data_IF_764895567559
#
_entry.id   IF_764895567559
#
_cell.length_a   1.000
_cell.length_b   1.000
_cell.length_c   1.000
_cell.angle_alpha   90.00
_cell.angle_beta   90.00
_cell.angle_gamma   90.00
#
_symmetry.space_group_name_H-M   'P 1'
#
loop_
_entity.id
_entity.type
_entity.pdbx_description
1 polymer ?
#
# COMPACT_ATOMS: atom_id res chain seq x y z
N UNK A 1 -10.02 16.38 45.78
CA UNK A 1 -10.86 16.89 44.65
C UNK A 1 -9.91 16.44 43.06
N UNK A 2 -10.71 15.67 42.51
CA UNK A 2 -10.95 15.28 41.14
C UNK A 2 -8.92 15.21 40.74
N UNK A 3 -8.93 13.83 40.48
CA UNK A 3 -8.97 12.67 39.83
C UNK A 3 -9.13 13.38 38.48
N UNK A 4 -8.07 12.79 37.25
CA UNK A 4 -8.35 12.08 36.34
C UNK A 4 -7.16 11.94 35.36
N UNK A 5 -6.66 10.37 34.92
CA UNK A 5 -6.41 9.91 34.16
C UNK A 5 -4.75 10.05 33.38
N UNK A 6 -4.24 9.14 33.86
CA UNK A 6 -3.28 8.52 33.15
C UNK A 6 -3.33 8.10 31.80
N UNK A 7 -3.01 8.57 30.70
CA UNK A 7 -1.97 8.06 29.55
C UNK A 7 -1.38 7.66 29.53
N UNK A 8 -0.76 6.40 29.49
CA UNK A 8 0.71 6.02 28.81
C UNK A 8 1.26 6.69 27.85
N UNK A 9 2.51 6.71 27.51
CA UNK A 9 2.91 7.24 26.53
C UNK A 9 2.77 6.12 25.37
N UNK A 10 2.06 5.57 25.04
CA UNK A 10 1.41 4.77 24.00
C UNK A 10 2.11 4.92 22.73
N UNK A 11 3.04 4.26 21.79
CA UNK A 11 3.35 4.70 20.64
C UNK A 11 4.19 5.47 20.47
N UNK A 12 5.46 5.01 20.63
CA UNK A 12 6.70 6.03 20.13
C UNK A 12 6.72 5.17 18.58
N UNK A 13 6.48 6.66 17.46
CA UNK A 13 6.68 6.60 16.25
C UNK A 13 7.89 5.81 15.94
N UNK A 14 8.65 4.61 15.50
CA UNK A 14 9.86 4.23 15.34
C UNK A 14 9.60 4.88 13.97
N UNK A 15 10.93 5.53 14.19
CA UNK A 15 11.01 6.39 13.12
C UNK A 15 12.06 5.55 12.47
N UNK A 16 12.02 4.55 11.46
CA UNK A 16 12.40 3.58 10.77
C UNK A 16 12.57 4.44 9.59
N UNK A 17 13.50 4.98 8.97
CA UNK A 17 13.29 5.84 7.43
C UNK A 17 14.05 4.70 7.13
N UNK A 18 13.42 4.30 5.71
CA UNK A 18 12.74 3.42 4.77
C UNK A 18 14.27 3.99 3.82
N UNK A 19 15.40 2.99 3.64
CA UNK A 19 16.57 3.64 2.81
C UNK A 19 15.90 3.59 1.02
N UNK A 20 15.77 4.72 0.54
CA UNK A 20 14.98 4.37 -0.62
C UNK A 20 13.87 5.11 -0.69
N UNK A 21 13.64 6.03 -0.03
CA UNK A 21 12.44 6.69 -0.37
C UNK A 21 12.26 7.63 -1.61
N UNK A 22 13.14 8.14 -2.35
CA UNK A 22 13.15 9.09 -3.25
C UNK A 22 12.70 7.96 -4.74
N UNK A 23 13.40 6.50 -4.86
CA UNK A 23 12.91 5.67 -6.40
C UNK A 23 11.23 5.53 -5.82
N UNK A 24 10.93 5.08 -4.72
CA UNK A 24 9.47 4.86 -4.39
C UNK A 24 8.44 6.65 -4.59
N UNK A 25 8.91 6.98 -4.60
CA UNK A 25 8.36 8.70 -4.51
C UNK A 25 8.40 8.92 -5.90
N UNK A 26 9.10 8.50 -6.69
CA UNK A 26 9.33 9.09 -7.86
C UNK A 26 8.53 7.95 -8.96
N UNK A 27 8.27 6.25 -8.49
CA UNK A 27 7.13 5.14 -8.78
C UNK A 27 5.61 5.81 -9.12
N UNK A 28 5.51 5.60 -7.61
CA UNK A 28 4.32 6.67 -7.27
C UNK A 28 3.82 7.57 -7.91
N UNK A 29 4.78 8.82 -8.46
CA UNK A 29 4.21 9.80 -9.04
C UNK A 29 3.83 9.38 -10.27
N UNK A 30 4.38 8.12 -11.38
CA UNK A 30 4.18 7.89 -12.01
C UNK A 30 2.31 7.20 -12.53
N UNK A 31 2.31 6.41 -11.03
CA UNK A 31 1.19 6.03 -10.98
C UNK A 31 0.04 6.89 -10.56
N UNK A 32 0.10 8.07 -10.19
CA UNK A 32 -0.62 9.02 -10.41
C UNK A 32 -1.67 9.35 -11.69
N UNK A 33 -0.47 9.48 -12.78
CA UNK A 33 -0.94 9.88 -14.54
C UNK A 33 -2.11 9.16 -14.36
N UNK A 34 -2.00 7.89 -14.05
CA UNK A 34 -3.21 6.70 -14.03
C UNK A 34 -4.74 6.59 -13.32
N UNK A 35 -4.57 8.13 -12.37
CA UNK A 35 -5.56 8.77 -11.79
C UNK A 35 -5.55 7.69 -10.40
N UNK A 36 -4.92 6.99 -9.94
CA UNK A 36 -4.45 6.25 -8.97
C UNK A 36 -4.29 7.63 -7.73
N UNK A 37 -5.49 7.25 -6.76
CA UNK A 37 -4.56 8.12 -4.99
C UNK A 37 -3.76 7.94 -4.87
N UNK A 38 -2.94 9.29 -4.23
CA UNK A 38 -1.50 8.99 -3.46
C UNK A 38 -0.97 8.19 -2.57
N UNK A 39 -2.26 7.58 -1.94
CA UNK A 39 -1.86 6.55 -1.06
C UNK A 39 -1.56 5.22 -1.45
N UNK A 40 -2.41 5.22 -2.40
CA UNK A 40 -2.25 3.62 -3.13
C UNK A 40 -1.59 3.39 -4.42
N UNK A 41 -1.09 4.91 -4.96
CA UNK A 41 0.34 4.80 -5.85
C UNK A 41 1.48 4.84 -4.88
N UNK A 42 1.61 5.04 -3.79
CA UNK A 42 2.79 4.48 -2.94
C UNK A 42 2.84 2.98 -1.97
N UNK A 43 1.57 2.83 -1.95
CA UNK A 43 1.31 1.18 -1.91
C UNK A 43 2.17 0.39 -2.58
N UNK A 44 1.50 1.10 -4.01
CA UNK A 44 1.96 0.15 -5.17
C UNK A 44 3.64 0.24 -5.78
N UNK A 45 4.06 1.92 -5.46
CA UNK A 45 5.36 1.39 -5.25
C UNK A 45 6.27 1.06 -4.30
N UNK A 46 5.71 0.79 -2.79
CA UNK A 46 6.17 0.20 -1.92
C UNK A 46 6.04 -1.65 -1.93
N UNK A 47 5.32 -2.10 -2.91
CA UNK A 47 4.70 -3.38 -3.57
C UNK A 47 5.91 -3.92 -4.54
N UNK A 48 5.68 -3.32 -5.76
CA UNK A 48 6.71 -3.11 -6.34
C UNK A 48 8.31 -3.27 -6.03
N UNK A 49 8.88 -2.36 -5.19
CA UNK A 49 10.16 -2.34 -4.14
C UNK A 49 10.35 -3.66 -3.64
N UNK A 50 9.21 -3.83 -2.66
CA UNK A 50 9.43 -5.15 -1.90
C UNK A 50 9.66 -6.31 -2.68
N UNK A 51 9.39 -6.52 -4.21
CA UNK A 51 9.00 -7.49 -4.55
C UNK A 51 8.07 -8.43 -4.32
N UNK A 52 7.01 -7.75 -3.81
CA UNK A 52 5.38 -8.46 -3.46
C UNK A 52 4.78 -9.18 -4.52
N UNK A 53 4.31 -10.45 -4.45
CA UNK A 53 3.56 -11.38 -5.76
C UNK A 53 2.17 -10.29 -5.54
N UNK A 54 1.55 -10.18 -4.72
CA UNK A 54 -0.02 -9.51 -4.37
C UNK A 54 0.21 -8.53 -3.56
N UNK A 55 -0.88 -7.52 -4.02
CA UNK A 55 -1.20 -6.79 -3.12
C UNK A 55 -2.49 -6.84 -3.31
N UNK A 56 -3.04 -7.00 -2.32
CA UNK A 56 -4.48 -7.24 -1.40
C UNK A 56 -4.92 -6.03 -1.06
N UNK A 57 -6.15 -5.30 -1.81
CA UNK A 57 -7.27 -4.07 -1.49
C UNK A 57 -8.87 -4.74 -2.01
N UNK A 58 -9.60 -4.02 -0.71
CA UNK A 58 -10.90 -3.83 -1.06
C UNK A 58 -11.44 -3.06 -1.51
N UNK A 59 -10.64 -2.04 -2.27
CA UNK A 59 -11.09 -1.04 -3.18
C UNK A 59 -11.19 -1.35 -4.31
N UNK A 60 -12.69 -1.47 -5.38
CA UNK A 60 -12.88 -1.67 -6.48
C UNK A 60 -12.43 -0.17 -7.74
N UNK A 61 -11.84 0.52 -6.90
CA UNK A 61 -11.92 1.55 -8.53
C UNK A 61 -9.97 1.54 -8.35
N UNK A 62 -9.28 0.73 -6.95
CA UNK A 62 -7.49 0.60 -6.95
C UNK A 62 -7.50 -0.78 -8.02
N UNK A 63 -8.81 -1.81 -7.87
CA UNK A 63 -8.36 -2.75 -8.92
C UNK A 63 -8.69 -2.54 -10.10
N UNK A 64 -9.49 -1.17 -10.81
CA UNK A 64 -9.46 -1.60 -12.48
C UNK A 64 -8.50 -0.47 -12.74
N UNK A 65 -8.40 0.82 -11.59
CA UNK A 65 -6.75 1.62 -12.24
C UNK A 65 -5.71 0.62 -12.09
N UNK A 66 -5.26 -0.64 -11.27
CA UNK A 66 -4.43 -1.05 -11.53
C UNK A 66 -3.99 -2.03 -12.43
N UNK A 67 -5.46 -2.57 -13.09
CA UNK A 67 -5.42 -3.54 -14.44
C UNK A 67 -5.04 -2.31 -15.76
N UNK A 68 -5.54 -1.43 -15.69
CA UNK A 68 -4.76 -0.67 -16.85
C UNK A 68 -3.54 -0.19 -16.67
N UNK A 69 -2.54 -0.75 -15.47
CA UNK A 69 -0.98 -0.17 -15.62
C UNK A 69 -0.86 -1.58 -16.10
N UNK A 70 -0.59 -2.14 -17.20
CA UNK A 70 0.14 -3.02 -17.63
C UNK A 70 1.52 -3.41 -17.62
N UNK A 71 2.41 -2.39 -16.94
CA UNK A 71 3.70 -2.38 -16.55
C UNK A 71 4.45 -2.93 -14.63
N UNK A 72 3.08 -3.31 -14.01
CA UNK A 72 3.14 -3.52 -13.05
C UNK A 72 3.30 -4.93 -12.38
N UNK A 73 4.77 -5.19 -11.89
CA UNK A 73 5.13 -6.70 -11.49
C UNK A 73 4.49 -7.40 -10.21
N UNK A 74 3.60 -6.07 -9.69
CA UNK A 74 2.58 -6.74 -8.62
C UNK A 74 1.40 -7.38 -8.75
N UNK A 75 0.84 -8.48 -8.67
CA UNK A 75 -0.72 -8.56 -8.48
C UNK A 75 -1.68 -8.02 -7.94
N UNK A 76 -2.62 -7.11 -8.23
CA UNK A 76 -3.69 -6.80 -7.39
C UNK A 76 -5.15 -7.19 -7.44
N UNK A 77 -5.01 -7.80 -5.97
CA UNK A 77 -6.67 -8.57 -5.91
C UNK A 77 -7.22 -8.25 -4.82
N UNK A 78 -8.46 -8.91 -4.80
CA UNK A 78 -9.14 -8.39 -3.70
C UNK A 78 -9.07 -9.47 -2.36
N UNK A 79 -9.39 -9.69 -1.46
CA UNK A 79 -9.14 -10.71 -0.62
C UNK A 79 -9.98 -11.86 -0.65
N UNK A 80 -11.37 -11.53 -1.23
CA UNK A 80 -12.17 -13.14 -1.23
C UNK A 80 -11.04 -13.89 -2.43
N UNK A 81 -10.77 -13.33 -3.45
CA UNK A 81 -9.89 -13.67 -4.82
C UNK A 81 -8.43 -14.11 -4.28
N UNK A 82 -8.01 -13.64 -3.56
CA UNK A 82 -6.83 -14.43 -2.81
C UNK A 82 -6.76 -15.37 -2.10
N UNK A 83 -7.98 -15.48 -1.06
CA UNK A 83 -8.42 -17.20 -0.69
C UNK A 83 -8.46 -17.78 -1.60
N UNK A 84 -9.00 -17.81 -2.46
CA UNK A 84 -8.82 -18.28 -3.39
C UNK A 84 -8.08 -18.96 -4.62
N UNK A 85 -7.10 -17.95 -4.19
CA UNK A 85 -5.57 -18.33 -4.72
C UNK A 85 -4.68 -19.51 -4.33
N UNK A 86 -5.03 -19.17 -2.88
CA UNK A 86 -4.16 -19.57 -1.83
C UNK A 86 -4.75 -21.34 -1.33
N UNK A 87 -6.29 -21.50 -1.83
CA UNK A 87 -6.58 -22.62 -1.56
C UNK A 87 -6.51 -23.82 -2.72
N UNK A 88 -6.04 -23.23 -3.54
CA UNK A 88 -5.36 -24.44 -4.61
C UNK A 88 -3.99 -25.14 -4.18
#
# INVERSE_FOLDING_TARGET
MRSQATCPPSFSKSRRSYPGHRKRKNRAAEFLQFGIKPLDALHLALAEAGRADYLCTCDDRLLRSAKTIKDLSVKVINPVDLVQEIEK
#
